data_IF_381778717689
#
_entry.id   IF_381778717689
#
_cell.length_a   1.000
_cell.length_b   1.000
_cell.length_c   1.000
_cell.angle_alpha   90.00
_cell.angle_beta   90.00
_cell.angle_gamma   90.00
#
_symmetry.space_group_name_H-M   'P 1'
#
loop_
_entity.id
_entity.type
_entity.pdbx_description
1 polymer ?
#
# COMPACT_ATOMS: atom_id res chain seq x y z
N UNK A 1 14.91 -18.94 -13.99
CA UNK A 1 13.51 -18.52 -12.96
C UNK A 1 14.26 -17.86 -11.61
N UNK A 2 14.03 -16.90 -10.98
CA UNK A 2 14.44 -16.89 -9.54
C UNK A 2 13.66 -16.61 -8.14
N UNK A 3 13.97 -17.06 -7.47
CA UNK A 3 13.29 -17.28 -6.16
C UNK A 3 12.38 -16.19 -5.89
N UNK A 4 12.58 -14.98 -6.44
CA UNK A 4 11.76 -13.41 -6.12
C UNK A 4 10.56 -13.80 -6.73
N UNK A 5 10.83 -14.68 -7.81
CA UNK A 5 9.59 -14.37 -9.12
C UNK A 5 8.63 -15.08 -8.42
N UNK A 6 8.79 -16.57 -7.96
CA UNK A 6 8.12 -17.58 -6.94
C UNK A 6 7.32 -16.94 -5.71
N UNK A 7 7.98 -15.91 -5.45
CA UNK A 7 7.75 -15.50 -4.13
C UNK A 7 6.27 -14.45 -4.22
N UNK A 8 6.99 -13.63 -5.30
CA UNK A 8 5.85 -12.56 -5.80
C UNK A 8 4.42 -13.42 -6.24
N UNK A 9 4.38 -14.77 -7.28
CA UNK A 9 3.72 -14.73 -7.75
C UNK A 9 2.53 -15.48 -5.94
N UNK A 10 3.22 -16.17 -5.37
CA UNK A 10 2.63 -16.64 -4.52
C UNK A 10 1.65 -15.46 -3.12
N UNK A 11 2.54 -14.42 -3.31
CA UNK A 11 2.25 -13.20 -2.58
C UNK A 11 0.61 -12.86 -3.12
N UNK A 12 0.92 -12.30 -4.37
CA UNK A 12 -0.28 -11.85 -5.49
C UNK A 12 -1.66 -12.84 -5.31
N UNK A 13 -0.95 -14.21 -5.19
CA UNK A 13 -2.31 -15.31 -5.03
C UNK A 13 -3.08 -14.67 -3.87
N UNK A 14 -2.35 -14.66 -2.77
CA UNK A 14 -2.83 -14.76 -1.65
C UNK A 14 -3.50 -13.68 -1.23
N UNK A 15 -2.77 -12.70 -1.76
CA UNK A 15 -3.52 -11.43 -1.67
C UNK A 15 -4.92 -11.13 -2.32
N UNK A 16 -4.79 -12.19 -3.88
CA UNK A 16 -6.40 -12.53 -4.91
C UNK A 16 -7.63 -13.18 -3.84
N UNK A 17 -6.70 -14.16 -3.04
CA UNK A 17 -8.10 -15.62 -2.64
C UNK A 17 -8.65 -14.90 -1.67
N UNK A 18 -7.35 -14.60 -0.25
CA UNK A 18 -7.39 -14.60 1.01
C UNK A 18 -7.95 -12.23 1.22
N UNK A 19 -7.15 -11.78 0.08
CA UNK A 19 -7.46 -10.31 0.71
C UNK A 19 -6.52 -9.91 1.42
N UNK A 20 -6.20 -8.58 1.50
CA UNK A 20 -5.34 -7.94 2.38
C UNK A 20 -5.25 -8.00 3.63
N UNK A 21 -6.90 -8.60 4.54
CA UNK A 21 -6.06 -8.41 6.01
C UNK A 21 -5.70 -10.23 6.03
N UNK A 22 -5.64 -10.78 5.22
CA UNK A 22 -4.74 -12.04 5.59
C UNK A 22 -3.20 -11.46 5.55
N UNK A 23 -2.31 -10.33 5.54
CA UNK A 23 -1.09 -10.61 5.58
C UNK A 23 -1.02 -9.46 6.70
N UNK A 24 0.72 -9.97 7.01
CA UNK A 24 0.91 -9.06 7.70
C UNK A 24 1.36 -7.73 7.42
N UNK A 25 1.72 -6.81 7.87
CA UNK A 25 2.00 -5.37 7.91
C UNK A 25 3.39 -5.36 6.54
N UNK A 26 4.26 -5.84 7.12
CA UNK A 26 5.62 -6.52 6.50
C UNK A 26 5.15 -6.73 4.84
N UNK A 27 4.09 -7.87 5.18
CA UNK A 27 3.48 -8.57 3.49
C UNK A 27 2.99 -7.20 2.86
N UNK A 28 2.04 -6.69 3.16
CA UNK A 28 1.22 -5.55 3.33
C UNK A 28 2.15 -4.37 1.79
N UNK A 29 3.34 -4.10 2.89
CA UNK A 29 4.31 -3.07 1.77
C UNK A 29 5.17 -3.78 0.89
N UNK A 30 5.46 -5.16 1.32
CA UNK A 30 6.27 -5.90 0.49
C UNK A 30 5.48 -6.26 -1.14
N UNK A 31 3.97 -6.54 -0.64
CA UNK A 31 3.47 -6.90 -2.29
C UNK A 31 3.24 -5.37 -2.76
N UNK A 32 2.27 -4.13 -2.40
CA UNK A 32 2.68 -3.00 -2.66
C UNK A 32 3.85 -2.67 -3.33
N UNK A 33 4.93 -2.44 -2.84
CA UNK A 33 6.72 -2.30 -3.31
C UNK A 33 6.75 -2.86 -4.60
N UNK A 34 6.13 -4.32 -5.13
CA UNK A 34 5.95 -5.24 -6.61
C UNK A 34 5.78 -4.03 -7.40
N UNK A 35 5.00 -3.22 -7.20
CA UNK A 35 3.98 -2.29 -8.40
C UNK A 35 5.65 -1.05 -8.82
N UNK A 36 6.08 -0.72 -7.46
CA UNK A 36 6.87 0.66 -7.84
C UNK A 36 8.43 -0.07 -8.00
N UNK A 37 8.51 -1.47 -7.69
CA UNK A 37 10.20 -2.00 -7.77
C UNK A 37 9.90 -3.58 -8.37
N UNK A 38 10.08 -3.23 -9.83
CA UNK A 38 9.79 -4.92 -10.56
C UNK A 38 10.68 -5.56 -10.32
N UNK A 39 12.20 -5.51 -9.82
CA UNK A 39 13.25 -6.43 -9.54
C UNK A 39 13.27 -6.42 -8.34
N UNK A 40 14.02 -7.52 -7.83
CA UNK A 40 15.05 -8.00 -6.60
C UNK A 40 13.75 -8.03 -5.93
N UNK A 41 14.36 -8.10 -4.09
CA UNK A 41 13.29 -8.15 -3.06
C UNK A 41 13.13 -7.18 -2.34
N UNK A 42 11.96 -7.45 -1.98
CA UNK A 42 11.34 -6.02 -1.36
C UNK A 42 10.83 -5.83 0.04
N UNK A 43 11.29 -7.15 0.64
CA UNK A 43 11.38 -7.89 1.69
C UNK A 43 12.63 -6.75 2.82
N UNK A 44 13.54 -6.81 2.43
CA UNK A 44 14.26 -5.63 3.52
C UNK A 44 13.34 -4.14 3.38
N UNK A 45 13.00 -3.76 2.46
CA UNK A 45 12.73 -2.21 2.17
C UNK A 45 11.46 -2.05 3.28
N UNK A 46 10.60 -3.69 3.12
CA UNK A 46 9.59 -3.45 3.82
C UNK A 46 9.27 -2.99 5.37
N UNK A 47 10.66 -4.11 5.65
CA UNK A 47 11.31 -3.86 7.22
C UNK A 47 11.96 -3.06 7.51
N UNK A 48 12.59 -2.50 6.68
CA UNK A 48 13.57 -0.86 6.88
C UNK A 48 12.09 -0.17 7.22
N UNK A 49 11.24 0.29 6.12
CA UNK A 49 9.97 1.02 6.32
C UNK A 49 9.47 0.76 7.47
N UNK A 50 8.67 0.05 8.24
CA UNK A 50 8.16 -0.45 9.62
C UNK A 50 9.36 -0.36 10.53
N UNK A 51 10.83 -0.26 10.69
CA UNK A 51 11.43 -0.13 11.54
C UNK A 51 11.42 1.47 11.79
N UNK A 52 11.87 1.92 10.74
CA UNK A 52 11.61 3.36 10.85
C UNK A 52 10.79 4.72 11.67
N UNK A 53 9.50 4.24 11.04
CA UNK A 53 8.37 4.50 11.16
C UNK A 53 7.29 4.31 12.47
N UNK A 54 7.69 3.46 12.54
CA UNK A 54 6.96 1.97 13.57
C UNK A 54 5.91 1.41 13.40
N UNK A 55 4.65 1.59 12.76
CA UNK A 55 3.39 1.69 12.33
C UNK A 55 3.49 1.24 10.40
N UNK A 56 2.50 0.58 10.14
CA UNK A 56 2.04 0.36 8.78
C UNK A 56 1.12 2.23 9.12
N UNK A 57 0.16 3.00 9.38
CA UNK A 57 -0.13 3.96 9.42
C UNK A 57 0.78 5.08 9.36
N UNK A 58 1.67 5.24 10.50
CA UNK A 58 3.00 5.78 10.14
C UNK A 58 3.73 6.07 8.71
N UNK A 59 4.04 5.05 8.52
CA UNK A 59 4.75 4.83 7.03
C UNK A 59 3.95 5.62 5.90
N UNK A 60 2.90 5.49 5.89
CA UNK A 60 1.67 5.92 4.92
C UNK A 60 1.58 7.32 5.07
N UNK A 61 1.75 8.00 6.49
CA UNK A 61 1.63 9.16 6.87
C UNK A 61 3.05 9.98 6.60
N UNK A 62 4.02 9.05 6.23
CA UNK A 62 5.25 9.97 5.83
C UNK A 62 5.32 10.74 5.27
N UNK A 63 6.32 12.35 5.01
CA UNK A 63 6.14 13.27 3.81
C UNK A 63 7.54 12.37 2.45
N UNK A 64 7.24 12.35 1.55
CA UNK A 64 7.50 11.99 0.42
C UNK A 64 9.68 12.07 1.44
N UNK A 65 9.92 12.94 1.44
CA UNK A 65 11.13 13.12 1.78
C UNK A 65 12.29 12.35 2.39
N UNK A 66 11.21 11.89 3.62
CA UNK A 66 11.47 10.67 4.59
C UNK A 66 11.62 9.54 4.18
N UNK A 67 10.43 9.30 3.49
CA UNK A 67 10.02 7.99 2.54
C UNK A 67 11.73 7.61 1.88
N UNK A 68 12.26 8.50 1.27
CA UNK A 68 12.98 8.14 -0.07
C UNK A 68 14.82 8.28 0.58
N UNK A 69 14.69 8.29 2.59
CA UNK A 69 16.00 8.28 3.22
C UNK A 69 15.92 6.68 3.51
N UNK A 70 14.73 6.05 3.46
CA UNK A 70 14.92 4.43 3.28
C UNK A 70 15.62 3.78 2.31
N UNK A 71 16.40 3.23 2.52
CA UNK A 71 17.16 2.41 1.92
C UNK A 71 15.97 1.55 0.80
N UNK A 72 16.58 1.58 -0.53
CA UNK A 72 15.71 0.49 -1.27
C UNK A 72 14.12 1.36 -1.68
N UNK A 73 13.64 2.83 -1.41
CA UNK A 73 12.75 3.23 -1.71
C UNK A 73 13.22 5.31 -2.35
N UNK A 74 12.66 4.79 -3.99
CA UNK A 74 12.86 5.37 -4.89
C UNK A 74 11.84 6.70 -5.13
N UNK A 75 12.02 7.34 -5.89
CA UNK A 75 10.98 8.38 -6.45
C UNK A 75 9.35 7.44 -6.62
N UNK A 76 9.37 6.65 -7.28
CA UNK A 76 8.24 5.84 -7.62
C UNK A 76 7.85 4.97 -6.69
N UNK A 77 8.82 4.55 -5.92
CA UNK A 77 7.93 3.95 -4.26
C UNK A 77 7.77 4.68 -3.58
N UNK A 78 7.76 6.04 -2.99
CA UNK A 78 7.56 6.83 -2.16
C UNK A 78 6.58 7.35 -2.94
N UNK A 79 6.13 8.00 -4.03
CA UNK A 79 4.88 8.38 -4.25
C UNK A 79 3.84 7.27 -4.71
N UNK A 80 3.86 6.16 -4.50
CA UNK A 80 3.30 5.10 -4.43
C UNK A 80 2.27 4.87 -3.21
N UNK A 81 3.72 5.23 -2.28
CA UNK A 81 3.09 4.83 -0.83
C UNK A 81 2.31 6.19 -0.56
N UNK A 82 2.59 7.22 -0.71
CA UNK A 82 1.71 8.49 -0.99
C UNK A 82 1.00 8.69 -1.21
N UNK A 83 0.51 8.28 -2.56
CA UNK A 83 -1.24 7.75 -3.35
C UNK A 83 -1.64 6.89 -2.42
N UNK A 84 -1.51 5.87 -1.93
CA UNK A 84 -2.66 4.97 -1.35
C UNK A 84 -3.45 5.75 -0.55
N UNK A 85 -3.12 6.67 0.35
CA UNK A 85 -3.83 6.95 1.56
C UNK A 85 -4.91 8.14 0.49
N UNK A 86 -4.50 9.17 -0.05
CA UNK A 86 -4.84 9.69 -0.80
C UNK A 86 -5.97 8.80 -1.72
N UNK A 87 -5.75 8.21 -2.47
CA UNK A 87 -7.08 7.31 -3.13
C UNK A 87 -8.10 6.93 -2.14
N UNK A 88 -7.17 6.14 -1.19
CA UNK A 88 -8.58 6.01 -0.23
C UNK A 88 -9.50 7.02 0.49
N UNK A 89 -9.08 8.38 0.63
CA UNK A 89 -9.48 9.54 1.20
C UNK A 89 -10.78 9.82 0.02
N UNK A 90 -10.33 10.05 -1.32
CA UNK A 90 -11.18 10.09 -2.12
C UNK A 90 -12.51 9.15 -2.49
N UNK A 91 -11.68 7.69 -2.07
CA UNK A 91 -13.02 6.91 -2.57
C UNK A 91 -13.73 7.11 -0.98
N UNK A 92 -13.19 7.49 0.50
CA UNK A 92 -14.61 7.45 1.55
C UNK A 92 -15.23 9.08 0.88
N UNK A 93 -14.33 10.44 0.47
CA UNK A 93 -15.50 10.93 0.18
C UNK A 93 -16.72 10.70 -1.02
N UNK A 94 -16.18 9.99 -1.58
CA UNK A 94 -17.50 9.81 -3.15
C UNK A 94 -17.68 9.22 -2.41
N UNK A 95 -18.31 8.11 -1.02
CA UNK A 95 -18.81 7.05 -0.48
C UNK A 95 -20.37 7.85 -0.22
N UNK A 96 -19.52 9.12 0.63
CA UNK A 96 -20.55 9.67 1.37
C UNK A 96 -21.29 10.74 1.26
N UNK A 97 -20.46 11.10 -0.42
CA UNK A 97 -21.32 12.09 -1.69
C UNK A 97 -22.79 11.02 -2.30
N UNK A 98 -22.48 9.85 -2.52
CA UNK A 98 -23.36 8.79 -2.99
C UNK A 98 -24.34 8.36 -1.97
N UNK A 99 -24.05 8.51 -0.42
CA UNK A 99 -24.98 8.42 0.66
C UNK A 99 -26.21 9.51 0.56
N UNK A 100 -25.42 10.89 0.37
CA UNK A 100 -26.04 11.78 0.76
C UNK A 100 -27.52 11.95 -0.49
N UNK A 101 -26.87 12.00 -1.62
CA UNK A 101 -27.67 11.32 -2.87
C UNK A 101 -28.80 10.52 -2.21
N UNK A 102 -28.52 9.20 -1.94
CA UNK A 102 -29.09 8.39 -1.41
C UNK A 102 -30.59 8.94 -0.56
N UNK A 103 -29.61 9.59 0.22
CA UNK A 103 -30.71 10.45 1.58
C UNK A 103 -31.67 11.05 1.18
N UNK A 104 -31.40 11.61 0.09
CA UNK A 104 -32.57 12.60 -0.34
C UNK A 104 -33.17 12.23 -1.40
N UNK A 105 -32.82 11.03 -2.03
CA UNK A 105 -34.18 10.65 -2.61
C UNK A 105 -34.89 10.00 -2.13
N UNK A 106 -34.34 9.41 -1.23
CA UNK A 106 -35.40 8.66 -0.45
C UNK A 106 -36.33 9.25 0.36
N UNK A 107 -36.36 10.39 0.68
CA UNK A 107 -37.11 11.41 0.96
C UNK A 107 -38.31 12.03 0.06
N UNK A 108 -38.12 11.80 -0.72
CA UNK A 108 -38.91 12.19 -2.24
C UNK A 108 -39.90 10.76 -1.97
#
# INVERSE_FOLDING_TARGET
MSIHDGHRDRMRRQLKTSGMDSLSDVQVLEVLLYYAAPRGDTNPTAHALLSRFGTLDSVFSAPESELKKVNGVGDAAAQLIRLVPQVARRCLMSRSAQIEILDTTSKC
#
